data_IF_778495074850
#
_entry.id   IF_778495074850
#
_cell.length_a   1.000
_cell.length_b   1.000
_cell.length_c   1.000
_cell.angle_alpha   90.00
_cell.angle_beta   90.00
_cell.angle_gamma   90.00
#
_symmetry.space_group_name_H-M   'P 1'
#
loop_
_entity.id
_entity.type
_entity.pdbx_description
1 polymer ?
#
# COMPACT_ATOMS: atom_id res chain seq x y z
N UNK A 1 -47.01 -14.33 -30.40
CA UNK A 1 -46.40 -14.68 -29.40
C UNK A 1 -45.68 -16.04 -28.32
N UNK A 2 -44.93 -16.69 -29.20
CA UNK A 2 -44.35 -17.99 -28.76
C UNK A 2 -43.86 -17.75 -26.96
N UNK A 3 -44.57 -18.66 -26.28
CA UNK A 3 -44.66 -19.36 -25.07
C UNK A 3 -43.23 -19.49 -24.17
N UNK A 4 -42.69 -20.05 -25.66
CA UNK A 4 -40.72 -20.60 -25.15
C UNK A 4 -40.26 -18.82 -24.71
N UNK A 5 -40.37 -17.70 -25.76
CA UNK A 5 -39.93 -16.81 -25.49
C UNK A 5 -40.22 -15.88 -24.12
N UNK A 6 -41.79 -15.80 -23.75
CA UNK A 6 -41.93 -15.32 -22.61
C UNK A 6 -41.00 -15.81 -21.53
N UNK A 7 -41.01 -17.29 -21.63
CA UNK A 7 -40.62 -18.23 -20.34
C UNK A 7 -39.02 -17.87 -20.04
N UNK A 8 -38.65 -18.04 -21.32
CA UNK A 8 -37.03 -17.34 -21.55
C UNK A 8 -36.19 -16.17 -21.16
N UNK A 9 -37.17 -15.26 -21.42
CA UNK A 9 -37.17 -13.87 -20.72
C UNK A 9 -37.14 -13.49 -19.31
N UNK A 10 -38.41 -14.06 -18.76
CA UNK A 10 -38.54 -14.40 -17.68
C UNK A 10 -37.10 -15.10 -16.83
N UNK A 11 -37.04 -15.91 -16.78
CA UNK A 11 -35.65 -16.71 -16.33
C UNK A 11 -34.44 -15.95 -17.07
N UNK A 12 -34.06 -14.88 -17.96
CA UNK A 12 -32.85 -14.30 -18.07
C UNK A 12 -33.23 -12.62 -16.81
N UNK A 13 -34.11 -12.57 -16.73
CA UNK A 13 -34.85 -11.12 -16.11
C UNK A 13 -34.37 -11.62 -14.76
N UNK A 14 -34.88 -13.29 -14.14
CA UNK A 14 -34.33 -13.24 -12.81
C UNK A 14 -32.99 -13.70 -12.01
N UNK A 15 -32.37 -14.25 -13.02
CA UNK A 15 -30.61 -14.65 -13.03
C UNK A 15 -30.37 -12.64 -12.93
N UNK A 16 -30.78 -11.96 -13.95
CA UNK A 16 -30.07 -10.45 -13.55
C UNK A 16 -30.47 -9.88 -12.44
N UNK A 17 -31.71 -10.27 -12.33
CA UNK A 17 -32.03 -9.61 -10.55
C UNK A 17 -31.01 -10.33 -9.50
N UNK A 18 -30.91 -11.72 -9.50
CA UNK A 18 -30.24 -12.43 -8.73
C UNK A 18 -29.13 -11.83 -8.74
N UNK A 19 -27.86 -12.10 -9.79
CA UNK A 19 -26.87 -11.25 -10.07
C UNK A 19 -27.24 -10.08 -8.82
N UNK A 20 -27.60 -8.94 -9.69
CA UNK A 20 -27.55 -7.44 -9.21
C UNK A 20 -27.83 -7.83 -7.51
N UNK A 21 -28.46 -8.20 -7.10
CA UNK A 21 -29.38 -7.99 -5.33
C UNK A 21 -27.28 -8.49 -5.07
N UNK A 22 -27.13 -10.02 -5.26
CA UNK A 22 -25.87 -10.14 -4.72
C UNK A 22 -24.21 -9.48 -5.02
N UNK A 23 -24.78 -9.05 -5.90
CA UNK A 23 -23.43 -7.85 -6.31
C UNK A 23 -23.71 -6.56 -5.31
N UNK A 24 -24.98 -6.42 -4.84
CA UNK A 24 -25.17 -4.86 -4.02
C UNK A 24 -24.77 -5.32 -2.83
N UNK A 25 -25.19 -6.39 -2.56
CA UNK A 25 -24.46 -7.28 -1.21
C UNK A 25 -23.28 -7.16 -1.27
N UNK A 26 -22.14 -7.78 -2.49
CA UNK A 26 -21.11 -7.66 -1.99
C UNK A 26 -20.14 -6.42 -1.88
N UNK A 27 -21.07 -5.35 -2.40
CA UNK A 27 -20.81 -3.78 -2.41
C UNK A 27 -21.15 -3.28 -0.65
N UNK A 28 -21.91 -3.75 -0.32
CA UNK A 28 -22.18 -2.72 0.67
C UNK A 28 -21.28 -3.63 1.67
N UNK A 29 -21.07 -4.73 1.95
CA UNK A 29 -19.71 -5.46 2.63
C UNK A 29 -18.50 -5.35 2.23
N UNK A 30 -17.96 -4.53 1.23
CA UNK A 30 -16.84 -4.28 1.14
C UNK A 30 -16.89 -2.87 1.86
N UNK A 31 -18.01 -2.23 1.12
CA UNK A 31 -17.73 -0.62 2.22
C UNK A 31 -17.95 -0.70 3.25
N UNK A 32 -18.50 -1.62 4.49
CA UNK A 32 -18.82 -1.91 5.77
C UNK A 32 -17.11 -2.15 6.03
N UNK A 33 -16.52 -3.45 5.28
CA UNK A 33 -14.87 -3.25 5.88
C UNK A 33 -13.90 -2.44 5.90
N UNK A 34 -14.53 -1.37 4.66
CA UNK A 34 -13.12 -0.07 4.55
C UNK A 34 -13.80 0.67 5.76
N UNK A 35 -15.08 0.94 5.65
CA UNK A 35 -15.11 2.12 6.79
C UNK A 35 -14.72 1.14 8.36
N UNK A 36 -15.09 0.00 8.88
CA UNK A 36 -14.36 -0.71 10.03
C UNK A 36 -13.13 -0.41 10.06
N UNK A 37 -12.42 -0.53 8.52
CA UNK A 37 -10.51 -0.70 8.79
C UNK A 37 -10.01 0.66 9.18
N UNK A 38 -10.96 2.01 8.00
CA UNK A 38 -10.74 3.45 7.81
C UNK A 38 -10.56 3.65 9.54
N UNK A 39 -11.35 3.37 10.38
CA UNK A 39 -11.74 3.66 11.59
C UNK A 39 -10.39 3.34 12.76
N UNK A 40 -9.25 1.92 12.39
CA UNK A 40 -8.37 1.90 13.25
C UNK A 40 -6.96 2.59 12.66
N UNK A 41 -7.05 3.40 11.69
CA UNK A 41 -6.06 3.86 10.92
C UNK A 41 -5.44 4.63 12.28
N UNK A 42 -3.73 4.80 12.56
CA UNK A 42 -3.10 4.89 12.75
C UNK A 42 -3.40 6.81 12.48
N UNK A 43 -3.20 7.90 13.53
CA UNK A 43 -2.57 9.33 12.76
C UNK A 43 -1.50 9.47 12.30
N UNK A 44 -1.81 10.12 11.33
CA UNK A 44 0.04 10.18 9.99
C UNK A 44 0.64 11.23 11.25
N UNK A 45 -0.02 12.13 12.05
CA UNK A 45 0.88 13.36 12.70
C UNK A 45 1.93 12.48 13.62
N UNK A 46 1.63 11.02 13.71
CA UNK A 46 2.81 10.38 14.25
C UNK A 46 4.36 10.21 13.47
N UNK A 47 3.97 10.46 12.65
CA UNK A 47 5.25 10.39 11.63
C UNK A 47 6.30 11.78 11.78
N UNK A 48 5.31 12.92 12.18
CA UNK A 48 5.71 14.20 12.10
C UNK A 48 6.81 14.03 13.40
N UNK A 49 6.27 13.07 14.10
CA UNK A 49 6.72 13.41 15.83
C UNK A 49 8.12 11.88 15.92
N UNK A 50 8.15 11.04 14.27
CA UNK A 50 8.71 10.31 14.67
C UNK A 50 10.64 10.65 14.90
N UNK A 51 11.24 9.99 15.85
CA UNK A 51 12.37 9.79 15.71
C UNK A 51 13.07 8.92 15.70
N UNK A 52 14.02 8.55 14.73
CA UNK A 52 14.46 7.72 13.95
C UNK A 52 15.60 7.02 15.12
N UNK A 53 15.81 5.87 15.48
CA UNK A 53 16.64 5.48 16.18
C UNK A 53 18.14 5.46 15.86
N UNK A 54 18.79 6.33 16.77
CA UNK A 54 20.07 6.79 16.62
C UNK A 54 21.12 6.10 17.61
N UNK A 55 22.60 6.06 16.85
CA UNK A 55 23.74 5.53 17.81
C UNK A 55 24.35 6.51 18.63
N UNK A 56 23.71 5.52 20.09
CA UNK A 56 24.22 6.58 21.44
C UNK A 56 26.17 6.80 21.22
N UNK A 57 26.68 6.81 21.70
CA UNK A 57 27.95 7.49 21.60
C UNK A 57 28.63 7.83 22.46
N UNK A 58 29.30 6.85 23.17
CA UNK A 58 30.13 7.51 24.60
C UNK A 58 31.43 7.79 24.75
N UNK A 59 31.78 8.84 24.80
CA UNK A 59 33.35 9.68 24.67
C UNK A 59 33.56 9.90 25.83
N UNK A 60 35.09 9.25 26.26
CA UNK A 60 35.95 9.48 27.27
C UNK A 60 36.29 11.34 27.49
N UNK A 61 36.49 12.05 28.84
CA UNK A 61 36.34 13.29 29.05
C UNK A 61 37.62 13.81 28.19
N UNK A 62 38.64 13.34 27.29
CA UNK A 62 39.13 13.80 26.35
C UNK A 62 38.80 13.85 25.08
N UNK A 63 37.46 13.36 24.78
CA UNK A 63 36.38 13.30 23.38
C UNK A 63 37.08 12.19 22.68
N UNK A 64 37.85 11.01 22.63
CA UNK A 64 37.79 9.92 22.51
C UNK A 64 36.66 9.67 22.30
N UNK A 65 36.12 8.20 21.44
CA UNK A 65 35.44 8.01 20.73
C UNK A 65 35.52 6.51 22.17
N UNK A 66 34.83 5.72 23.18
CA UNK A 66 34.79 4.64 24.05
C UNK A 66 34.35 3.65 23.05
N UNK A 67 32.79 3.99 23.34
CA UNK A 67 31.87 3.36 22.65
C UNK A 67 30.86 3.50 22.04
N UNK A 68 30.23 2.76 21.03
CA UNK A 68 29.17 2.97 20.58
C UNK A 68 28.05 1.67 20.94
N UNK A 69 26.64 1.99 21.22
CA UNK A 69 25.47 1.36 21.44
C UNK A 69 24.49 1.77 20.39
N UNK A 70 24.33 0.69 19.39
CA UNK A 70 23.15 1.22 18.41
C UNK A 70 22.63 -0.76 18.03
N UNK A 71 21.27 -0.74 17.63
CA UNK A 71 20.53 -1.77 17.16
C UNK A 71 21.17 -1.89 15.85
N UNK A 72 21.14 -0.85 15.14
CA UNK A 72 21.72 -0.57 13.95
C UNK A 72 22.11 0.98 14.00
N UNK A 73 23.45 1.01 13.05
CA UNK A 73 24.15 2.18 13.27
C UNK A 73 23.46 3.20 11.57
N UNK A 74 23.09 4.00 12.22
CA UNK A 74 21.89 4.88 11.37
C UNK A 74 22.46 6.03 11.64
N UNK A 75 22.75 7.07 10.20
CA UNK A 75 22.73 8.81 10.49
C UNK A 75 21.72 9.01 9.89
N UNK A 76 21.09 9.98 10.58
CA UNK A 76 19.60 10.80 10.00
C UNK A 76 20.13 11.67 9.09
N UNK A 77 19.94 11.61 8.19
CA UNK A 77 20.14 12.77 6.83
C UNK A 77 18.65 13.86 6.48
N UNK A 78 18.76 14.60 6.73
CA UNK A 78 17.64 15.41 6.22
C UNK A 78 17.37 15.07 4.82
N UNK A 79 16.04 15.60 4.24
CA UNK A 79 15.81 15.44 2.85
C UNK A 79 16.23 16.77 1.57
N UNK A 80 16.12 17.68 2.82
CA UNK A 80 17.50 18.81 1.96
C UNK A 80 18.83 18.83 1.72
N UNK A 81 19.13 18.00 2.38
CA UNK A 81 20.57 17.45 2.40
C UNK A 81 21.04 16.15 1.38
N UNK A 82 19.66 15.88 0.87
CA UNK A 82 19.96 14.63 0.22
C UNK A 82 19.92 15.36 -1.56
N UNK A 83 21.24 15.05 -2.17
CA UNK A 83 20.90 15.44 -3.55
C UNK A 83 19.68 15.07 -4.93
N UNK A 84 18.86 15.93 -5.35
CA UNK A 84 18.03 15.66 -6.18
C UNK A 84 17.95 14.00 -7.04
N UNK A 85 19.32 14.50 -7.77
CA UNK A 85 19.76 13.09 -8.43
C UNK A 85 19.82 11.99 -7.36
N UNK A 86 19.57 11.43 -6.07
CA UNK A 86 19.36 10.38 -5.09
C UNK A 86 17.94 10.23 -4.95
N UNK A 87 17.60 11.80 -4.58
CA UNK A 87 15.76 11.00 -4.33
C UNK A 87 14.97 10.53 -5.46
N UNK A 88 15.48 11.03 -6.87
CA UNK A 88 15.38 11.08 -8.08
C UNK A 88 15.24 9.33 -8.31
N UNK A 89 16.36 8.41 -8.12
CA UNK A 89 16.50 7.52 -8.13
C UNK A 89 15.56 6.65 -7.56
N UNK A 90 15.55 6.68 -6.15
CA UNK A 90 15.09 5.94 -5.45
C UNK A 90 13.05 5.76 -6.02
N UNK A 91 12.49 6.97 -6.13
CA UNK A 91 11.60 7.74 -6.86
C UNK A 91 11.44 6.90 -8.40
N UNK A 92 12.44 7.00 -9.22
CA UNK A 92 12.53 6.50 -10.11
C UNK A 92 12.25 4.39 -9.99
N UNK A 93 13.30 4.43 -9.36
CA UNK A 93 12.85 2.81 -8.51
C UNK A 93 11.68 2.82 -8.24
N UNK A 94 11.15 2.76 -7.55
CA UNK A 94 9.78 2.64 -6.35
C UNK A 94 8.53 3.26 -7.29
N UNK A 95 8.41 4.28 -7.50
CA UNK A 95 7.36 5.13 -7.82
C UNK A 95 7.39 5.97 -8.65
N UNK A 96 7.52 5.49 -9.87
CA UNK A 96 7.75 6.48 -10.88
C UNK A 96 6.54 7.81 -11.51
N UNK A 97 5.60 7.87 -10.68
CA UNK A 97 4.43 8.51 -10.36
C UNK A 97 4.36 9.06 -9.18
N UNK A 98 5.13 9.03 -8.27
CA UNK A 98 4.86 9.61 -6.92
C UNK A 98 4.33 10.59 -6.57
N UNK A 99 5.24 11.98 -7.51
CA UNK A 99 4.29 13.32 -8.09
C UNK A 99 2.92 13.44 -8.14
N UNK A 100 2.57 12.41 -9.20
CA UNK A 100 1.33 12.66 -9.86
C UNK A 100 0.01 12.00 -9.33
N UNK A 101 -0.28 11.55 -8.06
CA UNK A 101 -0.77 10.76 -7.20
C UNK A 101 -1.24 10.99 -5.65
N UNK A 102 -1.83 10.65 -5.57
CA UNK A 102 -2.04 11.04 -3.88
C UNK A 102 -2.01 9.89 -2.87
N UNK A 103 -0.98 8.99 -3.35
CA UNK A 103 -0.34 8.01 -2.10
C UNK A 103 -1.34 6.57 -2.60
N UNK A 104 -1.98 6.24 -4.22
CA UNK A 104 -2.53 5.03 -4.51
C UNK A 104 -1.97 5.39 -6.00
N UNK A 105 -0.96 4.80 -6.58
CA UNK A 105 -1.08 4.41 -8.10
C UNK A 105 -2.34 3.62 -8.84
N UNK A 106 -3.44 3.87 -8.92
CA UNK A 106 -4.62 3.20 -9.59
C UNK A 106 -4.03 2.69 -10.92
N UNK A 107 -3.64 3.65 -11.90
CA UNK A 107 -2.72 3.38 -13.07
C UNK A 107 -1.79 2.30 -12.95
N UNK A 108 -0.81 2.24 -12.12
CA UNK A 108 0.17 1.33 -11.55
C UNK A 108 -0.37 -0.44 -11.37
N UNK A 109 -1.28 -0.33 -10.39
CA UNK A 109 -1.96 -0.87 -10.19
C UNK A 109 -2.31 -1.66 -11.43
N UNK A 110 -3.34 -1.35 -12.08
CA UNK A 110 -4.19 -1.82 -13.57
C UNK A 110 -3.11 -2.64 -13.79
N UNK A 111 -2.23 -1.51 -14.48
CA UNK A 111 -0.73 -1.69 -15.43
C UNK A 111 -0.34 -3.76 -14.78
N UNK A 112 0.10 -3.80 -13.52
CA UNK A 112 0.80 -4.62 -12.66
C UNK A 112 -0.04 -5.59 -13.00
N UNK A 113 -1.73 -5.67 -12.64
CA UNK A 113 -2.81 -6.84 -13.20
C UNK A 113 -2.44 -7.08 -14.07
N UNK A 114 -2.67 -6.79 -15.27
CA UNK A 114 -2.90 -7.37 -16.49
C UNK A 114 -1.17 -7.51 -17.38
N UNK A 115 -0.41 -6.66 -16.71
CA UNK A 115 1.08 -7.71 -16.56
C UNK A 115 1.36 -8.99 -16.31
N UNK A 116 0.70 -8.85 -15.13
CA UNK A 116 0.92 -10.47 -14.34
C UNK A 116 -0.08 -11.33 -14.72
N UNK A 117 -1.35 -11.25 -15.28
CA UNK A 117 -1.96 -11.91 -15.61
C UNK A 117 -0.93 -12.57 -17.31
N UNK A 118 -0.56 -11.71 -17.92
CA UNK A 118 -0.07 -12.27 -19.07
C UNK A 118 1.69 -13.25 -18.72
N UNK A 119 1.90 -12.86 -17.36
CA UNK A 119 3.03 -14.01 -17.27
C UNK A 119 2.85 -15.03 -16.26
N UNK A 120 1.63 -15.17 -16.18
CA UNK A 120 1.19 -16.37 -15.63
C UNK A 120 1.93 -17.72 -16.57
N UNK A 121 2.19 -18.79 -15.43
CA UNK A 121 3.03 -19.72 -16.31
C UNK A 121 4.50 -19.35 -17.17
N UNK A 122 5.18 -18.11 -17.01
CA UNK A 122 6.80 -17.95 -17.41
C UNK A 122 7.21 -17.69 -16.41
N UNK A 123 6.98 -18.20 -14.95
CA UNK A 123 8.12 -18.30 -13.67
C UNK A 123 8.57 -17.25 -13.59
N UNK A 124 8.18 -15.85 -14.26
CA UNK A 124 8.84 -14.29 -14.28
C UNK A 124 7.86 -13.68 -12.28
N UNK A 125 9.11 -12.95 -11.73
CA UNK A 125 8.44 -12.58 -10.63
C UNK A 125 7.19 -11.69 -10.84
N UNK A 126 6.33 -11.81 -10.23
CA UNK A 126 4.98 -10.80 -10.47
C UNK A 126 5.72 -9.38 -9.91
N UNK A 127 4.92 -7.76 -11.08
CA UNK A 127 5.40 -6.85 -10.83
C UNK A 127 4.34 -6.61 -9.47
N UNK A 128 5.56 -5.49 -8.89
CA UNK A 128 4.41 -5.04 -7.60
C UNK A 128 3.73 -3.53 -8.01
N UNK A 129 2.97 -3.17 -7.43
CA UNK A 129 2.17 -1.31 -7.61
C UNK A 129 2.00 -1.17 -5.93
N UNK A 130 3.03 -1.18 -5.62
CA UNK A 130 2.59 -0.58 -3.92
C UNK A 130 3.40 0.88 -4.19
N UNK A 131 2.95 2.36 -3.78
CA UNK A 131 3.80 2.85 -3.68
C UNK A 131 4.32 3.27 -2.56
N UNK A 132 5.36 4.69 -3.02
CA UNK A 132 6.16 4.79 -1.60
C UNK A 132 5.61 5.51 -0.43
N UNK A 133 4.09 5.84 -0.67
CA UNK A 133 3.37 6.54 0.56
C UNK A 133 2.50 4.93 1.28
N UNK A 134 2.44 3.56 0.22
CA UNK A 134 1.97 2.61 1.28
C UNK A 134 3.08 1.93 2.01
N UNK A 135 4.33 2.04 1.01
CA UNK A 135 5.30 1.53 1.98
C UNK A 135 6.00 2.41 3.34
N UNK A 136 5.93 3.51 3.10
CA UNK A 136 5.68 4.11 4.68
C UNK A 136 5.09 3.90 5.67
N UNK A 137 3.68 3.87 5.58
CA UNK A 137 1.91 3.74 5.84
C UNK A 137 2.34 1.79 6.48
N UNK A 138 3.39 1.03 5.67
CA UNK A 138 3.26 0.32 5.97
C UNK A 138 4.44 -0.51 7.03
N UNK A 139 5.74 0.52 7.06
CA UNK A 139 6.52 0.68 7.53
C UNK A 139 6.84 1.32 9.07
N UNK A 140 6.06 2.09 9.37
CA UNK A 140 5.76 3.41 10.18
C UNK A 140 4.75 3.87 11.07
N UNK A 141 3.32 3.22 10.33
CA UNK A 141 1.99 3.28 11.17
C UNK A 141 1.36 1.74 11.43
N UNK A 142 2.31 0.66 10.73
CA UNK A 142 1.13 -0.54 10.47
C UNK A 142 2.28 -1.64 11.45
N UNK A 143 1.55 -2.71 12.08
CA UNK A 143 2.56 -3.31 12.59
C UNK A 143 3.12 -4.61 11.49
N UNK A 144 4.17 -5.25 11.72
CA UNK A 144 4.85 -5.89 11.02
C UNK A 144 3.68 -6.95 10.54
N UNK A 145 2.95 -7.30 10.66
CA UNK A 145 2.23 -9.10 10.71
C UNK A 145 1.62 -9.12 9.72
N UNK A 146 2.26 -10.37 8.75
CA UNK A 146 1.65 -10.42 7.10
C UNK A 146 0.21 -10.71 7.19
N UNK A 147 -0.92 -9.93 7.14
CA UNK A 147 -2.06 -9.73 6.91
C UNK A 147 -2.76 -9.29 5.65
N UNK A 148 -3.59 -9.96 5.34
CA UNK A 148 -4.46 -9.31 4.13
C UNK A 148 -5.13 -8.33 4.68
N UNK A 149 -5.49 -7.82 5.69
CA UNK A 149 -6.01 -6.72 6.49
C UNK A 149 -4.79 -5.96 6.55
N UNK A 150 -3.66 -6.08 7.23
CA UNK A 150 -2.86 -4.87 6.75
C UNK A 150 -2.82 -4.21 5.36
N UNK A 151 -3.10 -5.35 4.30
CA UNK A 151 -3.08 -4.25 2.51
C UNK A 151 -4.38 -3.72 2.42
N UNK A 152 -5.19 -3.82 3.37
CA UNK A 152 -6.42 -3.30 3.45
C UNK A 152 -6.03 -1.96 3.66
N UNK A 153 -5.80 -1.43 4.97
CA UNK A 153 -5.23 -0.55 5.72
C UNK A 153 -4.31 0.23 4.61
N UNK A 154 -3.33 -0.59 4.12
CA UNK A 154 -2.51 0.11 3.55
C UNK A 154 -2.67 0.90 2.32
N UNK A 155 -4.22 0.52 1.72
CA UNK A 155 -4.98 0.61 0.16
C UNK A 155 -5.82 1.82 1.05
N UNK A 156 -6.49 2.35 1.98
CA UNK A 156 -7.48 3.31 2.82
C UNK A 156 -6.89 4.37 2.94
N UNK A 157 -5.56 4.29 3.47
CA UNK A 157 -4.53 5.43 3.99
C UNK A 157 -4.28 5.90 3.07
#
# INVERSE_FOLDING_TARGET
MNFGGIVMLKTLSSLLSTFFFFAVIAVVLVISSLWKYAGELPDYHQLAKYEPAVTTRLYAGDGQLLMEYAVEKRIFVPVDKIPDQVKNAFIAAEDKKFYSHSGIDYVGIIRAVLGNLKNIGTGRRPAGASTITQQVAKNFLLTSELSYIRKIKEAIW
#
